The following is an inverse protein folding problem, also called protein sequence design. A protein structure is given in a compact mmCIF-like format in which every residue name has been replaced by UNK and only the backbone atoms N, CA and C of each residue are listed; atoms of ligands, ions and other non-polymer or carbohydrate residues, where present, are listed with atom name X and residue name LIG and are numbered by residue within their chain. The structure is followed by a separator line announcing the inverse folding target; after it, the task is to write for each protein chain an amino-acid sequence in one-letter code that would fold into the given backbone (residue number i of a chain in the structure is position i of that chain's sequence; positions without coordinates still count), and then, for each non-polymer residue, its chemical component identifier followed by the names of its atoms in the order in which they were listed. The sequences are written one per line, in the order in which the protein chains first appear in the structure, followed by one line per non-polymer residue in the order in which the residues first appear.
data_IF_251898740904
#
_entry.id   IF_251898740904
#
_cell.length_a   1.000
_cell.length_b   1.000
_cell.length_c   1.000
_cell.angle_alpha   90.00
_cell.angle_beta   90.00
_cell.angle_gamma   90.00
#
_symmetry.space_group_name_H-M   'P 1'
#
loop_
_entity.id
_entity.type
_entity.pdbx_description
1 polymer ?
#
# COMPACT_ATOMS: atom_id res chain seq x y z
N UNK A 1 -20.06 26.93 8.97
CA UNK A 1 -19.92 26.72 7.98
C UNK A 1 -18.40 27.58 7.41
N UNK A 2 -17.46 26.68 7.40
CA UNK A 2 -16.17 27.33 7.48
C UNK A 2 -16.02 27.57 5.92
N UNK A 3 -15.33 28.74 6.11
CA UNK A 3 -15.15 29.51 5.28
C UNK A 3 -14.05 28.58 3.73
N UNK A 4 -14.44 28.64 2.83
CA UNK A 4 -13.14 27.79 2.00
C UNK A 4 -11.69 28.07 1.87
N UNK A 5 -11.55 29.27 2.34
CA UNK A 5 -10.11 29.75 2.58
C UNK A 5 -9.24 29.31 3.70
N UNK A 6 -10.39 29.02 4.73
CA UNK A 6 -9.68 28.46 5.74
C UNK A 6 -9.56 26.72 6.34
N UNK A 7 -10.13 25.91 5.23
CA UNK A 7 -9.78 24.79 5.22
C UNK A 7 -8.10 24.21 5.57
N UNK A 8 -6.94 24.79 4.49
CA UNK A 8 -5.57 24.97 4.46
C UNK A 8 -5.28 24.60 6.41
N UNK A 9 -5.99 25.59 6.98
CA UNK A 9 -5.39 25.95 8.31
C UNK A 9 -5.60 25.36 9.36
N UNK A 10 -7.13 24.22 8.84
CA UNK A 10 -7.52 23.01 10.17
C UNK A 10 -6.49 22.31 10.39
N UNK A 11 -6.23 22.18 11.78
CA UNK A 11 -5.28 21.49 12.30
C UNK A 11 -5.16 19.93 12.07
N UNK A 12 -5.95 19.33 11.50
CA UNK A 12 -6.16 17.71 11.21
C UNK A 12 -5.59 17.77 9.58
N UNK A 13 -5.71 18.54 9.02
CA UNK A 13 -5.08 19.20 7.29
C UNK A 13 -3.18 19.43 7.62
N UNK A 14 -3.60 20.47 8.53
CA UNK A 14 -1.96 20.42 8.86
C UNK A 14 -0.78 19.20 9.00
N UNK A 15 -1.36 18.37 9.46
CA UNK A 15 -0.91 17.10 10.16
C UNK A 15 -1.15 15.80 8.91
N UNK A 16 -1.41 16.10 7.90
CA UNK A 16 -1.74 15.18 6.88
C UNK A 16 -0.28 15.02 6.24
N UNK A 17 0.76 14.18 6.07
CA UNK A 17 1.40 13.90 4.72
C UNK A 17 1.44 14.35 3.26
N UNK A 18 2.18 13.83 2.34
CA UNK A 18 2.09 13.84 1.39
C UNK A 18 0.99 13.15 0.75
N UNK A 19 0.16 13.60 -0.02
CA UNK A 19 -1.19 12.85 -0.70
C UNK A 19 -0.45 12.34 -1.41
N UNK A 20 -0.80 10.87 -1.86
CA UNK A 20 -0.14 9.68 -3.01
C UNK A 20 -1.22 9.74 -4.19
N UNK A 21 -2.26 10.93 -4.67
CA UNK A 21 -2.77 10.88 -5.32
C UNK A 21 -2.36 11.96 -6.00
N UNK A 22 -1.91 13.40 -5.29
CA UNK A 22 -1.58 14.77 -6.09
C UNK A 22 -0.26 14.38 -7.06
N UNK A 23 -0.35 15.31 -7.54
CA UNK A 23 0.56 15.52 -9.07
C UNK A 23 1.65 15.57 -8.72
N UNK A 24 1.85 16.80 -7.52
CA UNK A 24 3.20 17.20 -6.87
C UNK A 24 3.72 16.34 -6.24
N UNK A 25 3.07 15.38 -5.51
CA UNK A 25 3.57 13.63 -4.85
C UNK A 25 5.01 13.10 -5.39
N UNK A 26 6.39 13.38 -5.11
CA UNK A 26 7.33 12.80 -5.73
C UNK A 26 7.69 11.24 -4.99
N UNK A 27 8.35 10.60 -5.53
CA UNK A 27 8.70 9.22 -5.33
C UNK A 27 9.97 9.77 -3.96
N UNK A 28 10.65 10.57 -3.93
CA UNK A 28 11.66 11.31 -3.61
C UNK A 28 11.11 11.79 -1.99
N UNK A 29 10.01 12.43 -1.96
CA UNK A 29 9.21 12.76 -0.97
C UNK A 29 9.11 11.81 -0.17
N UNK A 30 8.11 10.66 -0.58
CA UNK A 30 7.83 9.49 0.12
C UNK A 30 9.09 8.82 0.93
N UNK A 31 10.25 8.38 -0.07
CA UNK A 31 11.59 7.85 0.20
C UNK A 31 12.06 8.93 1.78
N UNK A 32 11.81 9.96 1.65
CA UNK A 32 12.43 11.17 2.64
C UNK A 32 11.38 10.79 4.14
N UNK A 33 10.23 10.58 3.90
CA UNK A 33 9.40 9.97 4.98
C UNK A 33 9.68 9.05 5.61
N UNK A 34 10.13 8.19 4.88
CA UNK A 34 10.37 6.47 4.74
C UNK A 34 12.07 6.62 6.23
N UNK A 35 12.72 7.22 5.72
CA UNK A 35 14.25 7.65 6.36
C UNK A 35 14.26 8.58 7.83
N UNK A 36 13.06 9.32 7.82
CA UNK A 36 12.55 10.11 8.13
C UNK A 36 13.23 9.64 9.62
N UNK A 37 13.10 10.55 10.96
CA UNK A 37 13.45 10.22 12.34
C UNK A 37 12.06 9.95 13.08
N UNK A 38 11.09 10.45 12.80
CA UNK A 38 9.97 10.50 12.57
C UNK A 38 9.07 9.14 12.43
N UNK A 39 9.59 8.34 11.47
CA UNK A 39 8.87 7.42 10.61
C UNK A 39 9.66 5.81 10.65
N UNK A 40 10.94 6.15 10.50
CA UNK A 40 11.99 4.80 10.12
C UNK A 40 11.66 3.75 10.87
N UNK A 41 11.28 3.56 12.61
CA UNK A 41 11.42 2.74 13.23
C UNK A 41 10.07 1.99 13.39
N UNK A 42 9.00 2.89 13.16
CA UNK A 42 7.87 2.25 12.97
C UNK A 42 7.48 0.37 11.58
N UNK A 43 6.88 -0.05 12.42
CA UNK A 43 6.42 -1.14 11.30
C UNK A 43 5.53 -0.53 10.04
N UNK A 44 5.81 -1.11 9.08
CA UNK A 44 5.14 -0.94 7.71
C UNK A 44 4.05 -0.82 7.96
N UNK A 45 3.10 -2.02 8.43
CA UNK A 45 2.13 -2.13 8.52
C UNK A 45 1.04 -0.87 9.61
N UNK A 46 1.85 -0.33 10.38
CA UNK A 46 1.48 0.58 10.87
C UNK A 46 1.88 1.93 9.83
N UNK A 47 2.77 2.25 9.56
CA UNK A 47 2.93 3.39 8.65
C UNK A 47 2.43 3.91 7.49
N UNK A 48 1.56 2.52 6.60
CA UNK A 48 0.91 2.56 5.76
C UNK A 48 -0.60 2.78 6.15
N UNK A 49 -1.05 2.79 7.55
CA UNK A 49 -2.29 3.21 7.89
C UNK A 49 -1.89 4.75 8.46
N UNK A 50 -1.05 5.32 8.33
CA UNK A 50 -1.03 6.66 9.29
C UNK A 50 -1.13 7.44 8.15
N UNK A 51 -1.94 8.72 8.13
CA UNK A 51 -2.17 9.43 6.88
C UNK A 51 -1.62 10.55 7.49
N UNK A 52 -1.08 10.62 8.45
CA UNK A 52 0.13 11.54 9.01
C UNK A 52 2.20 11.17 8.17
N UNK A 53 1.88 9.81 7.63
CA UNK A 53 3.16 9.62 6.63
C UNK A 53 2.83 9.67 5.52
N UNK A 54 1.87 9.30 4.69
CA UNK A 54 0.85 9.41 3.76
C UNK A 54 -0.37 9.42 3.60
N UNK A 55 -0.62 10.73 3.01
CA UNK A 55 -1.98 11.04 3.25
C UNK A 55 -2.86 9.95 1.85
N UNK A 56 -4.14 9.51 1.94
CA UNK A 56 -4.60 8.73 0.79
C UNK A 56 -4.54 6.96 1.00
N UNK A 57 -4.21 6.54 1.96
CA UNK A 57 -3.86 4.79 1.96
C UNK A 57 -4.88 4.72 2.63
N UNK A 58 -5.52 3.81 2.09
CA UNK A 58 -6.47 2.78 3.00
C UNK A 58 -6.18 1.48 2.78
N UNK A 59 -7.31 0.63 3.89
CA UNK A 59 -6.48 -0.86 4.10
C UNK A 59 -6.35 -1.37 3.32
N UNK A 60 -7.15 -1.69 2.03
CA UNK A 60 -6.65 -2.43 0.86
C UNK A 60 -5.53 -2.42 0.12
N UNK A 61 -5.46 -1.00 0.01
CA UNK A 61 -3.96 -0.41 -0.81
C UNK A 61 -2.69 -0.58 0.26
N UNK A 62 -2.96 -0.97 1.77
CA UNK A 62 -1.66 -1.60 2.02
C UNK A 62 -1.37 -2.65 2.53
N UNK A 63 -2.30 -3.17 2.54
CA UNK A 63 -2.04 -5.24 1.88
C UNK A 63 -1.25 -5.14 0.44
N UNK A 64 -1.79 -4.69 -0.91
CA UNK A 64 -1.17 -4.61 -2.10
C UNK A 64 -0.08 -3.91 -2.90
N UNK A 65 0.70 -2.71 -1.70
CA UNK A 65 1.85 -2.18 -1.40
C UNK A 65 1.94 -3.08 -1.15
N UNK A 66 2.12 -3.35 -0.20
CA UNK A 66 3.34 -4.41 0.61
C UNK A 66 3.54 -5.65 -0.29
N UNK A 67 2.58 -6.28 -0.44
CA UNK A 67 2.52 -7.54 -1.65
C UNK A 67 3.26 -7.04 -2.61
N UNK A 68 3.20 -6.03 -3.28
CA UNK A 68 4.17 -5.26 -4.57
C UNK A 68 5.48 -5.31 -4.66
N UNK A 69 5.61 -4.79 -3.01
CA UNK A 69 7.00 -4.55 -2.85
C UNK A 69 8.02 -5.66 -2.10
N UNK A 70 6.93 -6.64 -2.32
CA UNK A 70 7.44 -7.72 -1.11
C UNK A 70 7.97 -7.82 0.24
N UNK A 71 7.57 -7.29 1.11
CA UNK A 71 7.48 -6.70 2.21
C UNK A 71 7.05 -6.97 3.29
N UNK A 72 7.17 -7.72 4.46
CA UNK A 72 6.18 -8.14 5.25
C UNK A 72 5.65 -6.94 6.24
N UNK A 73 4.88 -7.16 6.73
CA UNK A 73 4.04 -5.87 7.52
C UNK A 73 5.08 -5.54 8.46
N UNK A 74 5.71 -6.54 9.14
CA UNK A 74 6.33 -6.10 10.62
C UNK A 74 7.78 -5.25 10.13
N UNK A 75 8.33 -5.43 8.87
CA UNK A 75 9.31 -5.13 8.60
C UNK A 75 9.74 -3.15 8.88
N UNK A 76 10.40 -2.79 8.99
CA UNK A 76 10.79 -1.18 9.70
C UNK A 76 11.70 -0.62 8.57
N UNK A 77 11.23 0.23 8.16
CA UNK A 77 12.31 1.52 7.36
C UNK A 77 13.71 1.53 7.21
N UNK A 78 13.82 1.50 8.40
CA UNK A 78 15.53 1.39 9.33
C UNK A 78 16.64 0.38 9.08
N UNK A 79 15.14 -0.90 8.75
CA UNK A 79 16.09 -2.05 8.14
C UNK A 79 16.20 -3.07 6.84
N UNK A 80 15.49 -1.46 6.05
CA UNK A 80 15.94 -1.70 4.82
C UNK A 80 16.76 -1.34 3.87
N UNK A 81 17.20 -2.11 2.64
CA UNK A 81 18.40 -1.39 1.67
C UNK A 81 17.51 -0.15 1.14
N UNK A 82 18.17 0.65 0.88
CA UNK A 82 17.93 1.79 -0.26
C UNK A 82 16.86 1.41 -1.26
N UNK A 83 17.47 0.36 -1.84
CA UNK A 83 16.66 -0.13 -3.29
C UNK A 83 15.33 -0.95 -2.92
N UNK A 84 15.10 -1.33 -1.70
CA UNK A 84 14.20 -1.85 -1.11
C UNK A 84 12.65 -0.47 -0.64
N UNK A 85 13.98 0.88 0.24
CA UNK A 85 13.10 1.58 0.36
C UNK A 85 12.64 2.52 -1.04
N UNK A 86 13.49 2.60 -2.03
CA UNK A 86 12.99 3.25 -3.07
C UNK A 86 11.51 2.51 -4.31
N UNK A 87 11.48 1.22 -3.94
CA UNK A 87 10.80 0.30 -4.55
C UNK A 87 9.58 0.69 -3.63
N UNK A 88 9.50 0.32 -2.56
CA UNK A 88 8.09 0.74 -1.67
C UNK A 88 8.01 2.01 -2.07
N UNK A 89 8.52 3.02 -1.64
CA UNK A 89 8.40 4.55 -2.17
C UNK A 89 7.72 4.41 -3.65
N UNK A 90 8.16 3.86 -4.59
CA UNK A 90 7.56 3.95 -6.17
C UNK A 90 6.17 3.30 -6.18
N UNK A 91 6.01 2.28 -5.41
CA UNK A 91 4.82 1.06 -5.46
C UNK A 91 3.66 2.05 -4.16
N UNK A 92 4.00 3.15 -3.47
CA UNK A 92 3.06 3.65 -3.22
C UNK A 92 1.85 4.34 -3.70
N UNK A 93 2.54 5.10 -4.62
CA UNK A 93 2.59 6.28 -5.62
C UNK A 93 1.89 5.45 -7.12
N UNK A 94 2.21 4.59 -7.08
CA UNK A 94 1.94 3.75 -8.43
C UNK A 94 0.57 2.68 -8.23
N UNK A 95 0.61 2.02 -7.25
CA UNK A 95 -0.98 1.22 -7.09
C UNK A 95 -1.78 2.10 -6.54
N UNK A 96 -1.79 3.44 -5.89
CA UNK A 96 -2.71 4.36 -5.44
C UNK A 96 -3.05 4.59 -6.53
N UNK A 97 -2.21 5.58 -7.39
CA UNK A 97 -2.97 5.83 -8.80
C UNK A 97 -3.47 5.05 -9.53
N UNK A 98 -3.10 4.03 -9.79
CA UNK A 98 -3.50 2.48 -10.70
C UNK A 98 -5.05 2.44 -10.22
N UNK A 99 -4.90 2.11 -8.75
CA UNK A 99 -6.14 2.28 -7.81
C UNK A 99 -7.44 3.36 -8.24
N UNK A 100 -6.68 4.56 -7.94
CA UNK A 100 -7.65 5.40 -8.61
C UNK A 100 -8.47 5.73 -10.25
N UNK A 101 -7.47 5.44 -10.82
CA UNK A 101 -7.45 5.04 -12.29
C UNK A 101 -8.37 4.31 -12.73
N UNK A 102 -8.38 2.77 -12.08
CA UNK A 102 -9.09 2.04 -12.30
C UNK A 102 -10.48 1.66 -11.77
N UNK A 103 -10.66 2.36 -10.72
CA UNK A 103 -11.92 2.36 -9.79
C UNK A 103 -11.57 1.75 -8.82
N UNK A 104 -10.36 0.95 -8.19
CA UNK A 104 -10.14 0.22 -7.20
C UNK A 104 -9.77 -1.14 -7.70
N UNK A 105 -8.82 -1.26 -8.89
CA UNK A 105 -8.13 -2.32 -8.91
C UNK A 105 -6.76 -2.36 -9.10
N UNK A 106 -6.01 -3.14 -8.09
CA UNK A 106 -4.71 -3.15 -7.76
C UNK A 106 -4.18 -4.28 -8.43
N UNK A 107 -4.58 -5.15 -9.09
CA UNK A 107 -3.83 -6.64 -9.52
C UNK A 107 -3.06 -6.12 -10.82
N UNK A 108 -2.07 -6.70 -11.45
CA UNK A 108 -1.40 -6.99 -12.48
C UNK A 108 -2.40 -6.62 -13.09
N UNK A 109 -2.61 -5.45 -14.20
CA UNK A 109 -3.07 -5.23 -15.27
C UNK A 109 -3.10 -6.04 -16.51
N UNK A 110 -2.29 -6.71 -17.19
CA UNK A 110 -2.33 -7.98 -17.69
C UNK A 110 -2.98 -9.37 -17.18
N UNK A 111 -2.63 -9.36 -16.19
CA UNK A 111 -3.73 -10.68 -15.41
C UNK A 111 -4.88 -10.11 -15.11
N UNK A 112 -5.05 -9.00 -15.16
CA UNK A 112 -6.74 -8.44 -15.06
C UNK A 112 -7.54 -9.13 -16.16
N UNK A 113 -6.36 -8.25 -17.27
CA UNK A 113 -6.88 -8.59 -19.21
C UNK A 113 -7.44 -10.15 -18.88
N UNK A 114 -6.53 -11.07 -18.66
CA UNK A 114 -6.14 -12.44 -18.75
C UNK A 114 -7.83 -13.04 -18.59
N UNK A 115 -7.90 -12.77 -17.20
CA UNK A 115 -8.96 -13.15 -16.13
C UNK A 115 -10.33 -12.89 -16.43
N UNK A 116 -10.72 -11.18 -17.32
CA UNK A 116 -11.75 -10.86 -17.55
C UNK A 116 -11.80 -11.29 -19.05
N UNK A 117 -10.86 -12.04 -19.75
CA UNK A 117 -11.26 -13.02 -20.98
C UNK A 117 -11.70 -14.10 -20.74
N UNK A 118 -11.45 -14.61 -19.26
CA UNK A 118 -12.02 -15.82 -19.05
C UNK A 118 -13.14 -15.83 -18.04
N UNK A 119 -14.08 -14.93 -18.39
CA UNK A 119 -15.01 -14.50 -17.77
C UNK A 119 -15.21 -14.24 -16.41
N UNK A 120 -13.95 -13.97 -15.49
CA UNK A 120 -13.81 -13.69 -14.14
C UNK A 120 -14.54 -12.38 -13.95
N UNK A 121 -15.22 -12.46 -12.65
CA UNK A 121 -16.45 -11.32 -12.01
C UNK A 121 -15.46 -10.45 -11.34
N UNK A 122 -15.72 -8.93 -11.15
CA UNK A 122 -14.95 -7.94 -10.41
C UNK A 122 -14.24 -8.60 -9.12
N UNK A 123 -14.63 -9.00 -8.47
CA UNK A 123 -14.16 -9.58 -6.79
C UNK A 123 -13.30 -10.51 -7.09
N UNK A 124 -12.67 -11.17 -8.20
CA UNK A 124 -11.90 -12.22 -8.70
C UNK A 124 -10.84 -11.65 -8.98
N UNK A 125 -10.75 -10.58 -9.84
CA UNK A 125 -9.34 -10.14 -10.47
C UNK A 125 -8.84 -8.80 -10.44
N UNK A 126 -10.03 -8.11 -9.07
CA UNK A 126 -9.50 -6.29 -8.52
C UNK A 126 -8.01 -6.65 -7.79
N UNK A 127 -8.02 -7.67 -7.20
CA UNK A 127 -6.86 -7.88 -5.87
C UNK A 127 -5.89 -8.61 -6.25
N UNK A 128 -4.75 -8.19 -5.44
CA UNK A 128 -3.44 -9.32 -5.92
C UNK A 128 -3.71 -10.22 -5.05
N UNK A 129 -3.72 -9.58 -3.56
CA UNK A 129 -4.08 -10.18 -2.01
C UNK A 129 -5.41 -10.06 -1.41
N UNK A 130 -5.43 -9.07 -1.33
CA UNK A 130 -6.58 -8.05 -0.82
C UNK A 130 -7.83 -8.75 -0.84
N UNK A 131 -8.56 -9.49 0.44
CA UNK A 131 -9.80 -10.50 0.01
C UNK A 131 -9.47 -11.72 -0.49
N UNK A 132 -8.42 -12.05 -0.79
CA UNK A 132 -8.47 -13.50 -1.52
C UNK A 132 -7.48 -14.50 -0.38
N UNK A 133 -7.75 -14.05 0.82
CA UNK A 133 -7.18 -15.60 2.10
C UNK A 133 -7.53 -16.85 1.83
N UNK A 134 -6.87 -17.85 1.41
CA UNK A 134 -6.79 -19.44 1.64
C UNK A 134 -6.85 -19.51 0.07
N UNK A 135 -6.86 -18.34 -1.40
CA UNK A 135 -6.67 -18.78 -2.29
C UNK A 135 -5.32 -18.74 -2.84
N UNK A 136 -4.72 -19.49 -3.83
CA UNK A 136 -3.40 -19.01 -4.56
C UNK A 136 -2.64 -18.19 -5.01
N UNK A 137 -1.77 -17.95 -4.29
CA UNK A 137 -0.97 -16.54 -5.03
C UNK A 137 -0.44 -16.73 -6.04
N UNK A 138 -0.53 -15.56 -6.83
CA UNK A 138 -0.61 -15.19 -8.17
C UNK A 138 0.57 -15.64 -8.60
N UNK A 139 1.73 -15.45 -8.06
CA UNK A 139 3.21 -15.75 -8.04
C UNK A 139 3.82 -16.77 -7.82
N UNK A 140 3.74 -16.93 -6.56
CA UNK A 140 4.75 -18.92 -5.84
C UNK A 140 3.54 -19.64 -5.60
N UNK A 141 2.39 -19.44 -5.98
CA UNK A 141 1.06 -20.45 -5.37
C UNK A 141 0.63 -20.76 -4.07
N UNK A 142 1.49 -20.18 -3.02
CA UNK A 142 1.25 -20.81 -1.64
C UNK A 142 -0.16 -19.56 -1.51
N UNK A 143 -0.58 -20.47 -0.12
CA UNK A 143 -2.14 -19.69 0.17
C UNK A 143 -1.58 -18.17 0.66
N UNK A 144 -2.64 -17.28 0.01
CA UNK A 144 -3.00 -16.19 1.00
C UNK A 144 -3.30 -16.37 2.28
N UNK A 145 -3.04 -15.68 3.01
CA UNK A 145 -3.40 -15.75 4.51
C UNK A 145 -3.66 -14.60 4.85
N UNK A 146 -4.99 -14.72 5.56
CA UNK A 146 -5.48 -13.00 6.48
C UNK A 146 -4.94 -12.78 8.12
N UNK A 147 -4.48 -11.99 8.32
CA UNK A 147 -3.76 -11.73 9.74
C UNK A 147 -4.36 -10.43 9.89
N UNK A 148 -5.00 -10.16 11.91
CA UNK A 148 -5.45 -8.67 12.05
C UNK A 148 -3.95 -7.92 12.41
N UNK A 149 -3.37 -7.17 12.32
CA UNK A 149 -2.64 -6.24 12.32
C UNK A 149 -2.92 -4.39 12.40
N UNK A 150 -2.87 -3.96 13.64
CA UNK A 150 -3.24 -2.55 13.73
C UNK A 150 -4.79 -2.78 13.85
N UNK A 151 -5.58 -3.41 14.56
CA UNK A 151 -6.80 -3.93 14.24
C UNK A 151 -7.53 -4.17 13.38
N UNK A 152 -6.89 -3.81 12.05
CA UNK A 152 -7.04 -4.13 10.49
C UNK A 152 -7.15 -5.42 10.19
N UNK A 153 -7.88 -6.34 9.19
CA UNK A 153 -7.19 -7.08 8.33
C UNK A 153 -6.51 -6.63 7.39
N UNK A 154 -5.26 -7.70 7.23
CA UNK A 154 -4.45 -7.34 6.27
C UNK A 154 -4.03 -8.74 5.59
N UNK A 155 -4.18 -8.51 4.18
CA UNK A 155 -3.71 -10.00 3.60
C UNK A 155 -2.33 -10.02 2.74
N UNK A 156 -1.89 -11.51 2.92
CA UNK A 156 -0.44 -12.08 2.89
C UNK A 156 -0.15 -12.62 2.11
N UNK A 157 1.19 -12.90 1.04
CA UNK A 157 1.67 -14.29 1.08
C UNK A 157 2.96 -14.39 1.77
N UNK A 158 3.06 -15.34 2.51
CA UNK A 158 4.48 -15.49 3.64
C UNK A 158 5.34 -15.61 2.83
N UNK A 159 5.24 -16.15 1.36
CA UNK A 159 6.46 -16.89 0.79
C UNK A 159 7.11 -15.72 -0.21
N UNK A 160 6.06 -15.14 -0.56
CA UNK A 160 6.68 -13.87 -1.12
C UNK A 160 6.91 -12.37 -0.22
N UNK A 161 6.55 -12.10 1.17
CA UNK A 161 6.96 -11.40 1.91
C UNK A 161 7.54 -12.10 3.10
N UNK A 162 8.54 -12.41 3.22
CA UNK A 162 8.89 -13.36 4.33
C UNK A 162 9.34 -12.96 5.47
N UNK A 163 9.26 -12.99 6.44
CA UNK A 163 9.73 -12.41 8.18
C UNK A 163 11.00 -11.37 7.85
N UNK A 164 11.01 -10.23 8.17
CA UNK A 164 12.61 -10.01 8.07
C UNK A 164 13.15 -11.02 9.49
N UNK A 165 14.47 -11.34 9.11
CA UNK A 165 15.81 -12.01 9.90
C UNK A 165 16.28 -10.66 11.43
#
# INVERSE_FOLDING_TARGET
VMETKNIALHPFLRKLGPDALSEHTTQQQIFEQLVSTRFRRRSLGALLLDQSFVAGLGNYLRSEILFNSRLNPHTKPVNLEEESLNLLARNILSVTRQAYETSGVTNDLERVSELKAKGAKRSHFRFSVFSRDRMPCYLCKEKIIRKEINGRRLYLCEACQPVPC
#
